data_IF_172446656315
#
_entry.id   IF_172446656315
#
_cell.length_a   1.000
_cell.length_b   1.000
_cell.length_c   1.000
_cell.angle_alpha   90.00
_cell.angle_beta   90.00
_cell.angle_gamma   90.00
#
_symmetry.space_group_name_H-M   'P 1'
#
loop_
_entity.id
_entity.type
_entity.pdbx_description
1 polymer ?
#
# COMPACT_ATOMS: atom_id res chain seq x y z
N UNK A 1 -12.97 14.64 9.65
CA UNK A 1 -12.28 13.57 9.99
C UNK A 1 -12.61 12.29 9.57
N UNK A 2 -13.84 12.09 10.41
CA UNK A 2 -14.98 10.82 10.60
C UNK A 2 -14.67 10.23 8.33
N UNK A 3 -15.12 11.38 7.75
CA UNK A 3 -15.66 11.57 6.38
C UNK A 3 -14.43 10.84 5.55
N UNK A 4 -13.50 10.81 5.98
CA UNK A 4 -11.95 10.59 5.21
C UNK A 4 -11.85 9.05 5.53
N UNK A 5 -12.36 8.97 6.84
CA UNK A 5 -11.66 7.41 7.06
C UNK A 5 -13.03 6.93 6.38
N UNK A 6 -13.67 6.94 6.73
CA UNK A 6 -14.86 6.20 6.22
C UNK A 6 -14.84 6.15 4.34
N UNK A 7 -13.99 7.02 3.55
CA UNK A 7 -13.99 7.15 2.44
C UNK A 7 -12.93 6.17 1.83
N UNK A 8 -11.93 6.20 2.71
CA UNK A 8 -10.50 5.34 2.73
C UNK A 8 -11.28 3.56 2.81
N UNK A 9 -11.52 3.20 4.02
CA UNK A 9 -12.68 1.95 4.22
C UNK A 9 -13.57 1.99 3.08
N UNK A 10 -13.95 2.33 2.52
CA UNK A 10 -15.13 2.25 1.34
C UNK A 10 -14.59 2.29 -0.58
N UNK A 11 -12.97 3.31 -0.31
CA UNK A 11 -12.61 2.49 -1.26
C UNK A 11 -11.98 1.37 -1.30
N UNK A 12 -11.52 1.10 0.51
CA UNK A 12 -10.37 -0.24 0.18
C UNK A 12 -11.89 -1.79 -0.20
N UNK A 13 -12.97 -1.45 0.37
CA UNK A 13 -14.31 -2.13 0.00
C UNK A 13 -14.61 -1.96 -1.46
N UNK A 14 -13.86 -1.25 -2.14
CA UNK A 14 -14.41 -1.38 -3.68
C UNK A 14 -15.71 -0.47 -4.31
N UNK A 15 -16.25 0.08 -3.07
CA UNK A 15 -17.61 0.88 -2.93
C UNK A 15 -17.24 2.18 -3.85
N UNK A 16 -16.30 3.03 -3.92
CA UNK A 16 -15.93 4.36 -3.99
C UNK A 16 -14.83 4.32 -4.85
N UNK A 17 -14.97 5.21 -6.35
CA UNK A 17 -13.40 5.03 -7.45
C UNK A 17 -12.33 6.50 -6.18
N UNK A 18 -11.57 6.29 -6.34
CA UNK A 18 -10.38 7.13 -6.20
C UNK A 18 -10.64 8.14 -6.84
N UNK A 19 -11.64 8.78 -7.93
CA UNK A 19 -11.94 10.10 -8.58
C UNK A 19 -11.71 11.34 -7.18
N UNK A 20 -12.93 10.54 -6.26
CA UNK A 20 -13.71 11.14 -5.96
C UNK A 20 -12.95 11.62 -4.35
N UNK A 21 -11.55 11.55 -4.36
CA UNK A 21 -10.68 12.34 -3.39
C UNK A 21 -10.94 13.69 -3.52
N UNK A 22 -10.91 14.56 -2.83
CA UNK A 22 -10.80 15.70 -3.01
C UNK A 22 -9.09 16.07 -3.20
N UNK A 23 -9.01 16.72 -4.84
CA UNK A 23 -7.34 17.28 -5.37
C UNK A 23 -6.85 18.07 -4.54
N UNK A 24 -6.54 17.57 -3.07
CA UNK A 24 -5.57 18.83 -2.09
C UNK A 24 -4.11 18.28 -1.62
N UNK A 25 -3.69 18.97 -1.69
CA UNK A 25 -1.85 18.80 -1.78
C UNK A 25 -1.73 18.69 -0.39
N UNK A 26 -2.45 19.56 1.33
CA UNK A 26 -2.43 19.44 2.33
C UNK A 26 -3.35 17.55 2.67
N UNK A 27 -4.17 17.28 2.23
CA UNK A 27 -4.39 16.23 2.22
C UNK A 27 -3.65 15.15 1.69
N UNK A 28 -2.92 15.20 0.91
CA UNK A 28 -1.76 14.59 -0.01
C UNK A 28 -0.60 14.09 1.20
N UNK A 29 -0.27 15.24 1.44
CA UNK A 29 0.82 15.35 2.85
C UNK A 29 0.36 14.78 3.95
N UNK A 30 -1.00 14.88 4.39
CA UNK A 30 -1.36 14.12 5.85
C UNK A 30 -0.98 12.93 5.69
N UNK A 31 -1.57 12.26 4.25
CA UNK A 31 -1.39 10.81 4.16
C UNK A 31 -0.99 9.90 3.45
N UNK A 32 0.30 10.96 3.46
CA UNK A 32 1.62 10.12 3.16
C UNK A 32 2.35 10.27 4.05
N UNK A 33 2.10 10.88 5.32
CA UNK A 33 2.85 10.93 6.93
C UNK A 33 2.07 9.63 7.67
N UNK A 34 0.80 9.77 7.01
CA UNK A 34 -0.23 8.77 8.25
C UNK A 34 0.41 6.90 7.31
N UNK A 35 0.93 7.04 5.89
CA UNK A 35 1.22 5.89 5.25
C UNK A 35 2.38 5.38 5.97
N UNK A 36 3.01 6.71 5.88
CA UNK A 36 4.88 6.09 5.88
C UNK A 36 4.85 6.15 7.55
N UNK A 37 3.79 6.02 8.56
CA UNK A 37 3.90 5.95 10.33
C UNK A 37 3.09 4.60 9.90
N UNK A 38 2.19 3.97 9.50
CA UNK A 38 1.83 2.79 9.33
C UNK A 38 2.68 1.86 8.95
N UNK A 39 3.33 2.28 7.63
CA UNK A 39 4.41 1.27 7.68
C UNK A 39 5.63 0.92 7.75
N UNK A 40 5.92 1.90 9.40
CA UNK A 40 6.61 2.20 9.92
C UNK A 40 6.61 0.69 11.14
N UNK A 41 5.56 0.94 11.64
CA UNK A 41 4.42 0.27 12.64
C UNK A 41 4.34 -1.17 11.97
N UNK A 42 4.18 -1.36 11.12
CA UNK A 42 4.19 -2.50 10.24
C UNK A 42 5.49 -3.75 10.26
N UNK A 43 6.45 -2.55 9.67
CA UNK A 43 8.62 -2.94 9.88
C UNK A 43 8.25 -3.95 10.89
N UNK A 44 8.56 -2.98 12.64
CA UNK A 44 8.46 -2.47 13.92
C UNK A 44 7.60 -4.19 14.01
N UNK A 45 6.49 -4.44 13.82
CA UNK A 45 6.06 -5.63 13.80
C UNK A 45 6.11 -6.51 13.35
N UNK A 46 6.70 -6.80 12.28
CA UNK A 46 7.54 -7.62 12.02
C UNK A 46 8.80 -7.86 12.13
N UNK A 47 9.19 -7.23 13.07
CA UNK A 47 10.81 -7.89 14.06
C UNK A 47 11.74 -6.59 12.99
N UNK A 48 11.63 -5.96 12.31
CA UNK A 48 12.69 -4.69 11.84
C UNK A 48 13.02 -3.70 12.90
N UNK A 49 14.07 -3.17 12.83
CA UNK A 49 14.63 -2.45 13.46
C UNK A 49 13.81 -1.16 13.12
N UNK A 50 13.69 -0.07 14.32
CA UNK A 50 12.73 1.47 13.80
C UNK A 50 13.53 2.16 12.50
N UNK A 51 14.77 2.45 12.48
CA UNK A 51 15.58 2.91 11.29
C UNK A 51 15.48 1.79 10.17
N UNK A 52 15.53 0.72 9.91
CA UNK A 52 15.49 -0.14 8.56
C UNK A 52 13.75 0.01 8.18
N UNK A 53 12.83 0.11 9.01
CA UNK A 53 11.20 0.16 8.70
C UNK A 53 11.38 1.75 8.09
N UNK A 54 11.65 2.64 8.65
CA UNK A 54 11.79 3.83 8.54
C UNK A 54 12.74 4.08 6.88
N UNK A 55 13.22 3.64 6.92
CA UNK A 55 14.47 3.48 5.32
C UNK A 55 13.50 2.47 4.45
N UNK A 56 13.27 1.98 4.58
CA UNK A 56 12.36 0.72 3.67
C UNK A 56 11.10 1.04 3.15
N UNK A 57 10.23 1.86 4.18
CA UNK A 57 8.82 2.14 3.90
C UNK A 57 9.06 3.93 3.71
N UNK A 58 10.23 4.63 3.62
CA UNK A 58 10.38 5.84 2.40
C UNK A 58 10.94 5.29 0.92
N UNK A 59 11.17 4.08 0.90
CA UNK A 59 12.12 4.35 -0.44
C UNK A 59 10.59 3.25 -1.17
N UNK A 60 9.96 2.16 -0.18
CA UNK A 60 8.76 1.70 -0.93
C UNK A 60 7.96 3.06 -1.89
N UNK A 61 7.57 4.03 -0.85
CA UNK A 61 6.54 5.18 -0.78
C UNK A 61 7.49 6.14 -2.16
N UNK A 62 8.69 6.24 -2.03
CA UNK A 62 9.18 7.05 -3.40
C UNK A 62 8.88 6.10 -4.53
N UNK A 63 9.39 5.03 -4.47
CA UNK A 63 8.92 3.73 -5.65
C UNK A 63 7.97 3.91 -5.99
N UNK A 64 6.52 4.31 -5.34
CA UNK A 64 5.15 3.89 -5.81
C UNK A 64 4.96 5.08 -6.05
N UNK A 65 5.58 6.68 -5.75
CA UNK A 65 5.38 7.77 -6.55
C UNK A 65 6.08 8.44 -7.75
N UNK A 66 7.06 7.08 -7.87
CA UNK A 66 7.93 7.75 -9.08
C UNK A 66 7.09 7.16 -10.14
N UNK A 67 6.80 5.84 -9.81
CA UNK A 67 6.15 5.24 -10.39
C UNK A 67 4.80 5.60 -11.08
N UNK A 68 3.85 5.85 -10.47
CA UNK A 68 2.86 6.39 -10.68
C UNK A 68 3.04 8.14 -11.12
N UNK A 69 4.00 8.97 -11.16
CA UNK A 69 4.45 9.91 -11.44
C UNK A 69 4.74 9.72 -13.32
N UNK A 70 5.68 8.88 -13.53
CA UNK A 70 5.84 8.13 -14.91
C UNK A 70 4.55 7.78 -15.33
N UNK A 71 4.04 6.88 -15.18
CA UNK A 71 2.77 6.52 -15.88
C UNK A 71 2.02 6.89 -16.07
N UNK A 72 1.86 8.48 -14.82
CA UNK A 72 0.98 9.69 -15.91
C UNK A 72 1.37 10.36 -16.19
N UNK A 73 2.63 10.88 -16.63
CA UNK A 73 3.35 11.64 -17.40
C UNK A 73 3.38 10.95 -18.78
N UNK A 74 3.33 9.65 -18.99
CA UNK A 74 3.21 8.77 -20.56
C UNK A 74 1.99 8.74 -20.89
N UNK A 75 1.25 8.77 -20.19
CA UNK A 75 -0.29 8.51 -20.45
C UNK A 75 -1.13 10.41 -20.45
N UNK A 76 -0.09 11.22 -20.55
CA UNK A 76 -0.53 12.62 -20.25
C UNK A 76 -1.68 13.30 -19.78
N UNK A 77 -1.39 12.65 -18.07
CA UNK A 77 -2.89 12.49 -17.42
C UNK A 77 -2.62 13.05 -15.89
N UNK A 78 -1.30 14.21 -16.09
CA UNK A 78 -0.71 14.41 -14.38
C UNK A 78 -1.69 14.99 -13.90
N UNK A 79 -2.80 15.74 -14.33
CA UNK A 79 -3.99 16.32 -12.87
C UNK A 79 -4.65 15.30 -12.42
N UNK A 80 -4.69 13.86 -12.67
CA UNK A 80 -5.12 12.94 -11.69
C UNK A 80 -3.52 12.28 -10.40
N UNK A 81 -2.51 12.76 -10.75
CA UNK A 81 -1.28 12.58 -9.91
C UNK A 81 -1.98 12.63 -8.64
N UNK A 82 -2.19 13.79 -7.78
CA UNK A 82 -2.92 13.71 -6.36
C UNK A 82 -3.60 13.24 -5.65
N UNK A 83 -4.77 13.35 -6.82
CA UNK A 83 -5.96 11.90 -6.01
C UNK A 83 -5.34 10.58 -6.10
N UNK A 84 -4.60 10.02 -7.50
CA UNK A 84 -3.98 8.17 -7.49
C UNK A 84 -3.03 8.32 -6.34
N UNK A 85 -2.05 9.40 -6.33
CA UNK A 85 -1.33 8.78 -4.71
C UNK A 85 -2.05 9.12 -3.76
N UNK A 86 -2.85 9.88 -2.98
CA UNK A 86 -3.76 9.97 -2.13
C UNK A 86 -4.12 8.48 -1.99
N UNK A 87 -5.09 7.98 -3.01
CA UNK A 87 -6.02 7.09 -2.90
C UNK A 87 -5.14 5.51 -2.33
N UNK A 88 -3.92 5.88 -3.42
CA UNK A 88 -3.24 4.35 -3.02
C UNK A 88 -2.60 4.24 -1.63
N UNK A 89 -1.65 5.68 -1.06
CA UNK A 89 -1.02 5.76 0.00
C UNK A 89 -2.47 5.92 1.37
N UNK A 90 -3.53 6.04 1.23
CA UNK A 90 -4.84 6.25 2.42
C UNK A 90 -4.70 4.75 2.02
N UNK A 91 -5.29 3.70 1.07
CA UNK A 91 -5.93 2.38 1.20
C UNK A 91 -4.19 2.01 1.71
N UNK A 92 -3.30 2.23 1.54
CA UNK A 92 -2.14 1.34 2.14
C UNK A 92 -1.98 1.77 3.71
N UNK A 93 -2.52 2.65 3.71
CA UNK A 93 -2.69 3.18 5.43
C UNK A 93 -3.49 2.27 6.18
N UNK A 94 -4.52 2.23 5.56
CA UNK A 94 -5.48 1.19 6.55
C UNK A 94 -5.06 -0.26 5.69
N UNK A 95 -4.93 -0.58 5.24
CA UNK A 95 -4.42 -2.04 4.53
C UNK A 95 -3.23 -2.67 5.61
N UNK A 96 -2.12 -1.43 5.83
CA UNK A 96 -1.53 -1.91 6.66
C UNK A 96 -1.72 -1.89 7.73
N UNK A 97 -2.73 -1.11 8.51
CA UNK A 97 -3.30 -0.92 9.75
C UNK A 97 -4.00 -2.59 10.03
N UNK A 98 -4.66 -2.73 9.09
CA UNK A 98 -5.34 -4.17 9.42
C UNK A 98 -3.84 -5.61 9.31
N UNK A 99 -2.92 -4.91 8.26
CA UNK A 99 -1.62 -6.26 8.52
C UNK A 99 -1.10 -6.34 10.31
N UNK A 100 -1.36 -5.43 10.69
CA UNK A 100 -0.89 -5.91 12.21
C UNK A 100 -1.23 -6.63 13.29
N UNK A 101 -3.13 -6.98 13.39
CA UNK A 101 -3.03 -7.92 14.15
C UNK A 101 -2.69 -9.81 13.40
N UNK A 102 -2.78 -9.61 12.33
CA UNK A 102 -2.27 -10.90 11.54
C UNK A 102 -0.33 -11.39 11.96
N UNK A 103 0.24 -9.82 11.74
CA UNK A 103 1.76 -9.89 12.52
C UNK A 103 2.06 -10.67 13.43
N UNK A 104 0.95 -9.97 14.45
CA UNK A 104 1.43 -10.45 16.24
C UNK A 104 1.14 -11.70 16.67
N UNK A 105 0.11 -12.39 15.53
CA UNK A 105 0.41 -13.94 15.60
C UNK A 105 1.16 -14.58 15.59
N UNK A 106 2.72 -14.09 14.39
CA UNK A 106 3.32 -14.83 14.99
C UNK A 106 4.90 -14.05 14.97
N UNK A 107 5.13 -13.21 16.32
CA UNK A 107 5.99 -12.60 16.66
C UNK A 107 7.55 -13.05 16.58
N UNK A 108 7.71 -13.84 16.67
CA UNK A 108 8.94 -14.86 16.81
C UNK A 108 9.31 -15.61 15.54
N UNK A 109 8.74 -15.28 14.24
CA UNK A 109 9.07 -15.80 12.91
C UNK A 109 8.71 -17.55 12.78
N UNK A 110 8.03 -18.15 14.24
CA UNK A 110 8.59 -19.56 14.39
C UNK A 110 7.05 -20.08 13.65
N UNK A 111 7.78 -21.16 12.55
CA UNK A 111 6.43 -21.80 12.53
C UNK A 111 5.93 -22.81 12.90
N UNK A 112 6.16 -22.86 13.86
CA UNK A 112 5.95 -24.50 14.71
C UNK A 112 4.57 -24.33 15.48
N UNK A 113 3.75 -23.46 15.15
CA UNK A 113 2.12 -23.23 15.64
C UNK A 113 1.57 -22.83 14.88
N UNK A 114 -0.01 -23.82 14.96
CA UNK A 114 -1.51 -22.99 14.31
C UNK A 114 -1.76 -21.72 14.19
N UNK A 115 -1.29 -20.96 14.96
CA UNK A 115 -1.68 -19.50 15.01
C UNK A 115 -0.42 -19.18 14.21
N UNK A 116 0.72 -18.98 14.34
CA UNK A 116 1.49 -18.66 13.13
C UNK A 116 1.12 -18.59 12.03
N UNK A 117 0.93 -19.88 11.14
CA UNK A 117 -0.11 -20.50 10.15
C UNK A 117 -1.25 -19.42 9.68
N UNK A 118 -1.95 -19.02 10.73
CA UNK A 118 -2.97 -18.45 10.85
C UNK A 118 -3.27 -17.13 10.41
N UNK A 119 -2.11 -16.75 11.24
CA UNK A 119 -1.48 -15.33 10.62
C UNK A 119 -1.15 -15.20 9.53
N UNK A 120 0.39 -16.23 8.47
CA UNK A 120 0.51 -16.13 7.52
C UNK A 120 -0.67 -16.40 6.62
N UNK A 121 -1.57 -17.05 6.85
CA UNK A 121 -3.04 -17.43 5.71
C UNK A 121 -3.56 -15.99 5.98
N UNK A 122 -3.86 -15.01 6.53
CA UNK A 122 -4.42 -13.96 6.71
C UNK A 122 -3.57 -12.98 6.13
N UNK A 123 -2.44 -12.92 6.44
CA UNK A 123 -1.51 -12.26 5.51
C UNK A 123 -1.85 -12.13 3.72
N UNK A 124 -1.67 -13.49 3.38
CA UNK A 124 -1.93 -13.81 1.97
C UNK A 124 -2.93 -13.06 1.90
N UNK A 125 -4.23 -13.39 2.16
CA UNK A 125 -5.69 -13.23 2.23
C UNK A 125 -5.59 -11.69 2.00
N UNK A 126 -4.68 -10.54 2.60
CA UNK A 126 -4.70 -9.44 2.91
C UNK A 126 -4.17 -8.57 1.93
N UNK A 127 -2.63 -9.70 1.24
CA UNK A 127 -2.12 -9.00 0.10
C UNK A 127 -2.48 -9.21 -1.28
N UNK A 128 -3.64 -10.41 -1.00
CA UNK A 128 -4.55 -10.29 -2.46
C UNK A 128 -5.50 -9.34 -2.36
N UNK A 129 -6.08 -9.21 -1.60
CA UNK A 129 -6.52 -7.80 -1.38
C UNK A 129 -6.21 -6.73 -1.60
N UNK A 130 -5.45 -6.10 -1.55
CA UNK A 130 -4.14 -5.29 -1.71
C UNK A 130 -3.97 -5.13 -3.16
N UNK A 131 -3.88 -6.11 -3.76
CA UNK A 131 -3.40 -6.09 -5.09
C UNK A 131 -4.95 -5.92 -6.06
N UNK A 132 -6.01 -6.30 -5.36
CA UNK A 132 -7.23 -5.84 -6.12
C UNK A 132 -7.65 -4.40 -5.65
N UNK A 133 -7.40 -4.24 -4.51
CA UNK A 133 -7.89 -2.40 -4.33
C UNK A 133 -6.38 -1.30 -5.43
N UNK A 134 -5.51 -1.99 -5.06
CA UNK A 134 -4.51 -1.13 -5.57
C UNK A 134 -5.03 -1.57 -7.29
N UNK A 135 -5.46 -2.63 -8.39
CA UNK A 135 -6.04 -2.36 -9.15
C UNK A 135 -7.18 -2.21 -9.64
N UNK A 136 -7.85 -1.74 -8.46
CA UNK A 136 -9.14 -1.15 -8.82
C UNK A 136 -8.94 0.93 -8.97
N UNK A 137 -8.00 0.95 -7.97
CA UNK A 137 -7.63 2.46 -8.14
C UNK A 137 -6.88 2.75 -9.47
N UNK A 138 -6.13 1.52 -9.84
CA UNK A 138 -5.24 1.75 -11.49
C UNK A 138 -6.49 1.64 -12.78
N UNK A 139 -7.09 0.73 -12.36
CA UNK A 139 -8.36 0.93 -13.37
C UNK A 139 -8.76 2.16 -13.81
N UNK A 140 -9.19 3.10 -12.52
CA UNK A 140 -10.14 4.12 -12.56
C UNK A 140 -8.73 5.28 -12.98
N UNK A 141 -7.79 4.89 -12.93
CA UNK A 141 -6.65 6.02 -12.87
C UNK A 141 -6.63 6.02 -14.45
N UNK A 142 -5.90 5.23 -15.32
CA UNK A 142 -5.69 4.71 -16.30
C UNK A 142 -6.36 4.06 -17.20
N UNK A 143 -7.77 4.64 -16.79
CA UNK A 143 -9.37 4.09 -17.50
C UNK A 143 -9.04 2.70 -18.54
N UNK A 144 -8.42 1.58 -17.91
CA UNK A 144 -8.01 0.38 -18.11
C UNK A 144 -8.82 -0.73 -17.73
N UNK A 145 -8.99 -2.52 -17.89
CA UNK A 145 -9.89 -3.10 -17.32
C UNK A 145 -9.70 -3.17 -15.38
N UNK A 146 -9.91 -4.37 -14.92
CA UNK A 146 -9.45 -4.53 -13.44
C UNK A 146 -8.70 -5.31 -13.32
N UNK A 147 -8.71 -6.29 -14.68
CA UNK A 147 -7.56 -7.43 -14.04
C UNK A 147 -5.88 -6.72 -15.46
N UNK A 148 -6.06 -5.40 -15.79
CA UNK A 148 -4.74 -4.64 -16.12
C UNK A 148 -4.45 -3.84 -15.42
N UNK A 149 -4.89 -3.60 -14.36
CA UNK A 149 -4.64 -2.85 -13.36
C UNK A 149 -3.95 -4.01 -12.19
N UNK A 150 -4.73 -4.81 -11.71
CA UNK A 150 -4.34 -5.75 -10.71
C UNK A 150 -2.67 -6.74 -11.29
N UNK A 151 -2.65 -6.95 -12.62
CA UNK A 151 -1.66 -7.47 -13.06
C UNK A 151 -0.27 -6.58 -13.05
N UNK A 152 -0.56 -5.03 -12.73
CA UNK A 152 0.24 -3.93 -13.25
C UNK A 152 0.66 -4.10 -11.82
N UNK A 153 -0.37 -4.16 -10.42
CA UNK A 153 -0.14 -4.18 -8.72
C UNK A 153 1.06 -5.69 -8.95
N UNK A 154 0.24 -6.58 -9.25
CA UNK A 154 1.42 -7.83 -8.95
C UNK A 154 2.79 -7.53 -9.46
N UNK A 155 2.92 -6.82 -10.82
CA UNK A 155 4.35 -6.82 -11.34
C UNK A 155 4.87 -5.62 -10.60
N UNK A 156 4.32 -4.48 -10.31
CA UNK A 156 4.87 -3.74 -9.14
C UNK A 156 5.16 -4.08 -7.77
N UNK A 157 4.33 -5.21 -7.18
CA UNK A 157 4.34 -5.57 -5.89
C UNK A 157 5.98 -6.51 -6.02
N UNK A 158 6.34 -7.32 -6.89
CA UNK A 158 7.40 -7.78 -7.30
C UNK A 158 8.37 -7.39 -7.57
N UNK A 159 8.29 -6.26 -8.34
CA UNK A 159 9.39 -5.13 -8.79
C UNK A 159 9.62 -4.54 -7.22
N UNK A 160 9.24 -4.39 -6.38
CA UNK A 160 9.24 -3.36 -5.57
C UNK A 160 9.85 -4.27 -3.96
N UNK A 161 9.49 -5.40 -3.57
CA UNK A 161 9.81 -6.77 -3.02
C UNK A 161 11.03 -7.03 -3.36
N UNK A 162 11.52 -7.04 -4.44
CA UNK A 162 13.08 -7.38 -4.90
C UNK A 162 14.24 -6.51 -4.96
N UNK A 163 13.50 -4.97 -5.53
CA UNK A 163 14.41 -3.86 -5.18
C UNK A 163 14.45 -3.46 -3.32
N UNK A 164 13.61 -4.13 -2.56
CA UNK A 164 13.78 -3.44 -1.51
C UNK A 164 14.66 -4.73 -0.68
N UNK A 165 14.07 -5.95 -0.94
CA UNK A 165 15.17 -7.15 -0.46
C UNK A 165 16.28 -6.73 -0.44
N UNK A 166 16.50 -6.35 -2.19
CA UNK A 166 17.79 -6.79 -2.87
C UNK A 166 19.20 -5.66 -2.11
N UNK A 167 18.13 -3.99 -1.98
CA UNK A 167 19.15 -2.98 -1.02
C UNK A 167 19.59 -2.99 0.15
N UNK A 168 18.43 -3.91 1.28
CA UNK A 168 18.03 -3.88 2.32
C UNK A 168 18.59 -5.35 2.91
N UNK A 169 18.91 -6.31 1.88
CA UNK A 169 19.47 -7.28 3.19
C UNK A 169 20.84 -7.69 3.37
N UNK A 170 21.43 -6.33 2.71
CA UNK A 170 23.00 -6.38 3.66
C UNK A 170 22.93 -5.08 5.01
N UNK A 171 21.93 -5.22 5.34
CA UNK A 171 21.49 -4.07 6.73
C UNK A 171 21.12 -4.51 8.09
#
# INVERSE_FOLDING_TARGET
MQALIQFFIELCLLRRPPQDVPASLTLLGLVLIADLVVGVLVGVTAGLSWLTSLLQGSAELLLMLLALGVALAQLKRRSRFVQAATALLGSGAVLGLVAIPPLSLNPTGTQDSNLAALGAFLLLGLVIWGIVVTGHILRHTFSITLSQGAAIAVAFQIVTVTLITSLFSQL
#
